data_IF_062238111935
#
_entry.id   IF_062238111935
#
_cell.length_a   1.000
_cell.length_b   1.000
_cell.length_c   1.000
_cell.angle_alpha   90.00
_cell.angle_beta   90.00
_cell.angle_gamma   90.00
#
_symmetry.space_group_name_H-M   'P 1'
#
loop_
_entity.id
_entity.type
_entity.pdbx_description
1 polymer ?
#
# COMPACT_ATOMS: atom_id res chain seq x y z
N UNK A 1 12.80 -4.71 21.51
CA UNK A 1 12.27 -4.37 20.23
C UNK A 1 13.09 -3.52 20.16
N UNK A 2 14.43 -2.51 18.85
CA UNK A 2 14.78 -1.86 18.49
C UNK A 2 13.78 -0.88 17.57
N UNK A 3 14.34 0.48 17.36
CA UNK A 3 13.60 1.61 16.40
C UNK A 3 13.93 0.77 15.35
N UNK A 4 14.37 0.23 14.38
CA UNK A 4 14.03 -0.43 13.49
C UNK A 4 13.12 -1.23 13.11
N UNK A 5 12.84 -2.34 14.34
CA UNK A 5 12.08 -3.34 14.49
C UNK A 5 10.50 -2.96 14.67
N UNK A 6 10.24 -1.72 15.55
CA UNK A 6 8.94 -1.03 15.85
C UNK A 6 9.12 -0.38 14.34
N UNK A 7 9.73 -0.06 13.38
CA UNK A 7 9.21 0.82 12.43
C UNK A 7 9.12 -0.09 10.95
N UNK A 8 9.55 -1.25 11.25
CA UNK A 8 8.92 -2.24 10.26
C UNK A 8 7.97 -3.05 10.70
N UNK A 9 7.57 -3.26 12.45
CA UNK A 9 6.15 -3.90 12.66
C UNK A 9 5.09 -2.70 12.23
N UNK A 10 5.14 -1.22 12.44
CA UNK A 10 4.16 -0.12 12.05
C UNK A 10 3.85 -0.23 10.70
N UNK A 11 4.97 -0.28 9.38
CA UNK A 11 4.82 -0.75 7.98
C UNK A 11 4.33 -1.80 8.03
N UNK A 12 4.47 -3.39 8.55
CA UNK A 12 3.80 -4.40 8.18
C UNK A 12 2.37 -4.30 8.27
N UNK A 13 2.01 -4.18 9.62
CA UNK A 13 0.91 -3.64 10.23
C UNK A 13 0.04 -2.39 8.89
N UNK A 14 0.10 -1.44 8.86
CA UNK A 14 -0.22 -0.76 7.67
C UNK A 14 -0.39 -1.33 6.22
N UNK A 15 0.43 -2.14 5.78
CA UNK A 15 0.21 -2.89 4.29
C UNK A 15 -0.47 -3.78 4.19
N UNK A 16 -0.18 -4.82 5.60
CA UNK A 16 -1.49 -5.62 5.90
C UNK A 16 -2.97 -5.14 6.24
N UNK A 17 -3.24 -4.04 6.08
CA UNK A 17 -4.57 -3.25 6.37
C UNK A 17 -5.01 -2.76 5.07
N UNK A 18 -3.93 -2.20 4.65
CA UNK A 18 -4.61 -1.75 3.21
C UNK A 18 -4.51 -2.87 2.06
N UNK A 19 -4.04 -4.13 2.46
CA UNK A 19 -3.87 -4.83 1.58
C UNK A 19 -5.77 -5.62 1.68
N UNK A 20 -6.22 -5.74 3.08
CA UNK A 20 -7.34 -5.83 3.26
C UNK A 20 -8.46 -4.95 2.42
N UNK A 21 -7.82 -3.93 2.94
CA UNK A 21 -9.16 -2.42 1.76
C UNK A 21 -9.04 -2.93 0.77
N UNK A 22 -8.13 -3.25 -0.10
CA UNK A 22 -7.46 -3.25 -1.61
C UNK A 22 -8.48 -4.36 -1.93
N UNK A 23 -8.92 -5.97 -1.31
CA UNK A 23 -9.69 -7.20 -1.22
C UNK A 23 -10.97 -6.50 -1.06
N UNK A 24 -11.41 -5.63 -0.57
CA UNK A 24 -12.38 -5.23 -0.52
C UNK A 24 -13.36 -4.49 -1.94
N UNK A 25 -12.12 -3.79 -1.81
CA UNK A 25 -12.61 -2.42 -2.86
C UNK A 25 -12.44 -3.84 -4.38
N UNK A 26 -11.72 -4.74 -4.51
CA UNK A 26 -12.40 -5.63 -5.16
C UNK A 26 -13.28 -6.30 -5.64
N UNK A 27 -13.79 -6.98 -4.35
CA UNK A 27 -15.15 -7.66 -4.09
C UNK A 27 -15.88 -6.51 -4.39
N UNK A 28 -15.98 -5.16 -4.09
CA UNK A 28 -17.25 -4.15 -4.66
C UNK A 28 -17.01 -3.99 -6.07
N UNK A 29 -16.31 -3.91 -6.73
CA UNK A 29 -15.95 -3.55 -8.23
C UNK A 29 -16.90 -4.79 -9.25
N UNK A 30 -16.96 -5.74 -8.69
CA UNK A 30 -17.85 -7.04 -9.42
C UNK A 30 -19.57 -6.88 -8.82
N UNK A 31 -19.47 -5.94 -8.24
CA UNK A 31 -21.24 -5.98 -7.79
C UNK A 31 -21.51 -4.00 -8.70
N UNK A 32 -20.76 -3.46 -9.16
CA UNK A 32 -21.13 -2.32 -9.86
C UNK A 32 -21.61 -2.62 -11.51
N UNK A 33 -22.23 -1.68 -11.94
CA UNK A 33 -22.68 -1.72 -13.53
C UNK A 33 -21.55 -1.87 -13.68
N UNK A 34 -21.41 -2.01 -15.40
CA UNK A 34 -20.13 -2.38 -16.08
C UNK A 34 -19.38 -1.56 -16.70
N UNK A 35 -20.20 -0.30 -17.06
CA UNK A 35 -19.67 0.68 -17.44
C UNK A 35 -18.12 1.33 -16.14
N UNK A 36 -18.74 1.69 -15.08
CA UNK A 36 -18.30 1.67 -13.70
C UNK A 36 -17.40 0.90 -12.97
N UNK A 37 -17.09 -0.09 -14.15
CA UNK A 37 -16.22 -1.61 -13.52
C UNK A 37 -15.27 -0.97 -13.96
N UNK A 38 -14.59 -0.91 -15.21
CA UNK A 38 -13.82 -0.69 -16.07
C UNK A 38 -12.99 0.53 -15.68
N UNK A 39 -14.30 1.72 -15.36
CA UNK A 39 -13.02 2.75 -14.40
C UNK A 39 -12.29 2.00 -13.47
N UNK A 40 -13.69 1.63 -12.24
CA UNK A 40 -12.68 0.98 -11.03
C UNK A 40 -11.72 -0.25 -11.20
N UNK A 41 -11.48 -0.77 -12.15
CA UNK A 41 -10.52 -1.91 -12.52
C UNK A 41 -9.12 -1.49 -12.62
N UNK A 42 -9.53 -0.34 -13.30
CA UNK A 42 -7.81 0.52 -13.65
C UNK A 42 -6.98 1.25 -12.45
N UNK A 43 -8.38 1.46 -11.18
CA UNK A 43 -7.85 2.73 -10.75
C UNK A 43 -7.21 1.31 -9.38
N UNK A 44 -8.00 0.09 -8.84
CA UNK A 44 -7.70 -1.04 -8.36
C UNK A 44 -6.16 -1.51 -8.83
N UNK A 45 -5.74 -1.46 -10.41
CA UNK A 45 -4.12 -2.19 -10.86
C UNK A 45 -3.57 -0.90 -10.43
N UNK A 46 -3.57 0.34 -10.40
CA UNK A 46 -3.08 1.26 -9.89
C UNK A 46 -2.69 1.19 -8.91
N UNK A 47 -3.21 0.94 -7.80
CA UNK A 47 -2.92 0.25 -6.57
C UNK A 47 -2.17 -0.88 -5.93
N UNK A 48 -2.63 -1.94 -6.58
CA UNK A 48 -1.65 -2.50 -6.44
C UNK A 48 -0.42 -2.60 -7.16
N UNK A 49 -0.18 -1.93 -8.09
CA UNK A 49 1.17 -1.58 -8.47
C UNK A 49 2.37 -1.04 -7.37
N UNK A 50 1.37 0.14 -6.53
CA UNK A 50 1.59 1.16 -5.81
C UNK A 50 2.01 -0.02 -4.34
N UNK A 51 1.03 -0.90 -3.90
CA UNK A 51 1.42 -1.78 -3.12
C UNK A 51 2.45 -3.04 -2.99
N UNK A 52 2.70 -3.05 -4.42
CA UNK A 52 3.55 -4.01 -4.73
C UNK A 52 5.33 -3.16 -4.48
N UNK A 53 5.22 -2.08 -5.12
CA UNK A 53 6.17 -1.09 -4.74
C UNK A 53 6.41 -0.71 -3.11
N UNK A 54 5.58 -0.73 -2.12
CA UNK A 54 5.66 -0.79 -0.97
C UNK A 54 5.76 -1.96 -0.34
N UNK A 55 5.71 -2.84 -0.61
CA UNK A 55 5.76 -4.34 -0.34
C UNK A 55 7.34 -4.30 -0.61
N UNK A 56 7.83 -4.35 -1.95
CA UNK A 56 9.35 -4.47 -2.22
C UNK A 56 10.07 -3.79 -1.30
N UNK A 57 10.05 -2.46 -1.14
CA UNK A 57 11.08 -1.43 -0.16
C UNK A 57 10.85 -1.38 1.43
N UNK A 58 9.55 -2.42 1.80
CA UNK A 58 9.15 -2.78 3.06
C UNK A 58 10.37 -4.02 3.32
N UNK A 59 10.11 -5.11 2.30
CA UNK A 59 11.04 -6.12 2.23
C UNK A 59 12.97 -5.36 2.28
N UNK A 60 13.61 -4.47 1.09
CA UNK A 60 14.61 -3.88 1.45
C UNK A 60 14.94 -3.44 2.70
N UNK A 61 14.14 -3.12 3.41
CA UNK A 61 14.35 -2.98 4.58
C UNK A 61 14.03 -3.56 5.97
N UNK A 62 13.83 -4.47 5.60
CA UNK A 62 14.10 -5.75 6.30
C UNK A 62 15.70 -6.60 6.23
N UNK A 63 16.09 -6.05 4.98
CA UNK A 63 17.19 -7.23 4.88
C UNK A 63 18.30 -6.12 4.88
N UNK A 64 18.17 -4.47 5.48
CA UNK A 64 19.34 -3.80 5.95
C UNK A 64 19.73 -4.06 6.85
N UNK A 65 20.89 -3.84 7.68
CA UNK A 65 21.09 -4.03 9.54
C UNK A 65 20.97 -2.67 9.84
N UNK A 66 20.98 -2.50 11.07
CA UNK A 66 21.20 -1.31 12.24
C UNK A 66 22.01 -0.09 11.42
N UNK A 67 23.06 -0.14 10.42
CA UNK A 67 23.46 0.58 10.37
C UNK A 67 23.61 1.62 9.06
N UNK A 68 22.44 1.10 8.22
CA UNK A 68 21.77 1.31 7.03
C UNK A 68 20.83 1.61 6.41
N UNK A 69 19.70 1.13 7.87
CA UNK A 69 17.99 1.24 7.40
C UNK A 69 17.68 2.55 7.59
N UNK A 70 18.25 3.82 7.92
CA UNK A 70 17.39 5.01 7.73
C UNK A 70 17.59 5.71 6.88
N UNK A 71 18.40 5.42 5.71
CA UNK A 71 18.42 5.80 4.22
C UNK A 71 17.40 5.30 3.57
N UNK A 72 16.95 3.92 3.56
CA UNK A 72 15.82 3.17 3.27
C UNK A 72 14.47 3.72 3.78
N UNK A 73 14.65 3.99 5.24
CA UNK A 73 13.62 4.23 5.78
C UNK A 73 13.05 5.82 5.12
N UNK A 74 13.93 6.80 4.94
CA UNK A 74 13.73 8.14 3.96
C UNK A 74 12.97 7.72 2.64
N UNK A 75 13.54 6.62 2.16
CA UNK A 75 13.20 6.57 0.86
C UNK A 75 11.52 6.22 0.65
N UNK A 76 11.04 5.37 1.62
CA UNK A 76 9.94 4.69 2.45
C UNK A 76 8.88 5.92 2.45
N UNK A 77 8.79 7.02 3.34
CA UNK A 77 7.94 8.20 3.42
C UNK A 77 6.97 8.34 2.22
N UNK A 78 7.63 8.58 0.78
CA UNK A 78 6.97 8.91 -0.09
C UNK A 78 6.05 8.32 -0.60
N UNK A 79 6.50 6.43 -0.83
CA UNK A 79 5.71 5.55 -1.46
C UNK A 79 4.51 5.12 -0.32
N UNK A 80 4.72 4.93 0.60
CA UNK A 80 3.69 5.06 1.71
C UNK A 80 2.69 5.46 1.71
N UNK A 81 2.82 7.40 1.36
CA UNK A 81 2.07 8.25 1.58
C UNK A 81 1.28 8.49 0.23
N UNK A 82 2.24 7.94 -1.26
CA UNK A 82 1.47 7.70 -2.42
C UNK A 82 0.68 6.57 -2.43
N UNK A 83 0.98 5.93 -1.87
CA UNK A 83 0.17 4.74 -1.84
C UNK A 83 -1.34 4.86 -0.78
N UNK A 84 -1.29 5.24 0.57
CA UNK A 84 -2.31 5.85 1.22
C UNK A 84 -3.23 7.12 0.29
N UNK A 85 -2.54 7.70 -0.07
CA UNK A 85 -3.18 8.96 -1.08
C UNK A 85 -4.35 8.16 -2.21
N UNK A 86 -3.64 7.41 -2.86
CA UNK A 86 -4.13 6.88 -3.98
C UNK A 86 -5.59 5.58 -3.10
N UNK A 87 -5.37 5.10 -2.18
CA UNK A 87 -5.99 4.06 -1.80
C UNK A 87 -7.73 5.28 -1.49
N UNK A 88 -6.94 6.12 -0.21
CA UNK A 88 -7.76 7.30 -0.16
C UNK A 88 -8.98 7.60 -1.34
N UNK A 89 -8.17 7.96 -2.23
CA UNK A 89 -8.88 8.41 -3.46
C UNK A 89 -10.23 7.35 -4.06
N UNK A 90 -9.51 6.58 -4.45
CA UNK A 90 -10.30 5.03 -4.77
C UNK A 90 -11.27 4.83 -3.69
N UNK A 91 -11.28 5.02 -2.50
CA UNK A 91 -12.25 4.27 -1.48
C UNK A 91 -13.16 5.89 -1.41
N UNK A 92 -12.94 6.98 -1.73
CA UNK A 92 -14.39 7.97 -2.26
C UNK A 92 -14.54 7.77 -3.32
N UNK A 93 -14.42 7.49 -4.70
CA UNK A 93 -15.19 7.13 -5.57
C UNK A 93 -15.92 5.90 -5.59
N UNK A 94 -15.79 5.57 -5.02
CA UNK A 94 -16.58 4.06 -4.13
C UNK A 94 -17.51 4.34 -3.21
N UNK A 95 -17.63 5.60 -2.65
CA UNK A 95 -18.81 5.47 -1.78
C UNK A 95 -20.05 6.55 -2.87
#
# INVERSE_FOLDING_TARGET
>A
MNKREMYIEKLTGQLKEWNSQIDALIAKKEKVKADTRNEYAKQIETLNQKKETAAQRLEELKNKGEGAWEDVATGIEKIWEDLKTTLDNVKTRFK
#
